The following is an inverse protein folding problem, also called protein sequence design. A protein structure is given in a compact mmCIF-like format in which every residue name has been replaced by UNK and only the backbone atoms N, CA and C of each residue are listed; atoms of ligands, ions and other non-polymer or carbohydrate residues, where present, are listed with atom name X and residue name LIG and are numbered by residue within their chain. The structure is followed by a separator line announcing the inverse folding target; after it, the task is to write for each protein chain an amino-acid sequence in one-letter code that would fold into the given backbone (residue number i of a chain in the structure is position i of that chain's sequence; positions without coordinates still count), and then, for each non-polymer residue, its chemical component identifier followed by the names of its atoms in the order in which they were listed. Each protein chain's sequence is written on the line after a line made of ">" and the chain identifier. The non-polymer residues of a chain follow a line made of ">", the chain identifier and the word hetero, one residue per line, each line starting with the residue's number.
data_IF_120650805901
#
_entry.id   IF_120650805901
#
_cell.length_a   1.000
_cell.length_b   1.000
_cell.length_c   1.000
_cell.angle_alpha   90.00
_cell.angle_beta   90.00
_cell.angle_gamma   90.00
#
_symmetry.space_group_name_H-M   'P 1'
#
loop_
_entity.id
_entity.type
_entity.pdbx_description
1 polymer ?
#
# COMPACT_ATOMS: atom_id res chain seq x y z
N UNK A 1 -73.65 24.94 22.45
CA UNK A 1 -73.29 24.68 21.13
C UNK A 1 -71.89 24.16 20.84
N UNK A 2 -71.17 23.54 20.90
CA UNK A 2 -69.86 23.34 20.93
C UNK A 2 -68.97 23.36 19.30
N UNK A 3 -68.32 24.64 19.29
CA UNK A 3 -67.21 24.49 18.10
C UNK A 3 -65.44 24.60 18.98
N UNK A 4 -65.20 23.34 19.00
CA UNK A 4 -63.77 23.01 19.19
C UNK A 4 -62.80 23.18 18.08
N UNK A 5 -61.67 24.17 17.62
CA UNK A 5 -61.01 24.41 16.66
C UNK A 5 -60.08 23.66 17.41
N UNK A 6 -59.34 22.55 16.48
CA UNK A 6 -57.96 22.05 16.95
C UNK A 6 -57.10 22.77 15.98
N UNK A 7 -56.30 23.56 16.35
CA UNK A 7 -55.09 23.69 15.83
C UNK A 7 -53.93 22.95 15.47
N UNK A 8 -53.57 21.97 14.39
CA UNK A 8 -52.88 20.94 13.72
C UNK A 8 -51.57 22.14 13.89
N UNK A 9 -50.60 21.68 14.68
CA UNK A 9 -49.41 22.54 14.79
C UNK A 9 -48.41 21.88 13.60
N UNK A 10 -48.23 21.60 12.45
CA UNK A 10 -47.30 20.80 11.55
C UNK A 10 -45.80 21.29 11.96
N UNK A 11 -45.52 19.90 13.34
CA UNK A 11 -44.27 19.91 13.41
C UNK A 11 -43.18 19.77 12.12
N UNK A 12 -42.59 21.16 11.30
CA UNK A 12 -41.23 20.73 10.40
C UNK A 12 -40.21 20.16 11.28
N UNK A 13 -39.95 19.09 11.28
CA UNK A 13 -38.78 18.16 12.16
C UNK A 13 -37.57 19.01 10.52
N UNK A 14 -37.13 20.05 11.00
CA UNK A 14 -35.55 20.54 10.82
C UNK A 14 -35.16 19.29 10.41
N UNK A 15 -34.52 18.18 9.92
CA UNK A 15 -33.39 17.42 9.89
C UNK A 15 -31.56 18.04 10.07
N UNK A 16 -31.22 18.55 10.82
CA UNK A 16 -29.95 18.93 10.86
C UNK A 16 -29.23 18.34 10.36
N UNK A 17 -28.63 18.51 9.17
CA UNK A 17 -27.62 17.47 8.57
C UNK A 17 -26.26 17.48 9.04
N UNK A 18 -26.06 16.36 9.83
CA UNK A 18 -24.23 16.61 10.78
C UNK A 18 -23.64 17.13 9.91
N UNK A 19 -23.34 18.39 10.35
CA UNK A 19 -22.24 19.41 9.99
C UNK A 19 -21.07 18.50 10.05
N UNK A 20 -20.32 17.86 9.23
CA UNK A 20 -19.16 16.97 9.11
C UNK A 20 -17.84 18.07 9.82
N UNK A 21 -17.44 17.69 10.91
CA UNK A 21 -16.93 18.76 11.65
C UNK A 21 -15.17 18.73 10.67
N UNK A 22 -14.90 20.32 10.43
CA UNK A 22 -13.87 19.97 9.81
C UNK A 22 -12.17 19.53 10.93
N UNK A 23 -11.75 18.64 10.06
CA UNK A 23 -10.31 17.73 10.70
C UNK A 23 -9.79 18.74 11.30
N UNK A 24 -8.95 18.67 12.06
CA UNK A 24 -8.04 18.76 12.82
C UNK A 24 -6.61 18.67 12.37
N UNK A 25 -5.47 19.62 11.43
CA UNK A 25 -4.50 19.32 10.94
C UNK A 25 -3.42 18.49 11.55
N UNK A 26 -3.26 19.54 12.94
CA UNK A 26 -2.40 18.52 14.38
C UNK A 26 -2.61 16.95 14.31
N UNK A 27 -3.58 16.75 14.65
CA UNK A 27 -4.27 15.51 14.83
C UNK A 27 -3.93 14.48 13.75
N UNK A 28 -3.94 15.08 12.56
CA UNK A 28 -4.77 14.24 11.17
C UNK A 28 -3.07 14.52 10.82
N UNK A 29 -2.14 15.06 11.05
CA UNK A 29 -0.53 14.97 11.17
C UNK A 29 -0.19 13.64 11.82
N UNK A 30 -0.32 13.27 13.01
CA UNK A 30 -0.10 12.42 14.02
C UNK A 30 -0.73 10.73 13.56
N UNK A 31 -1.60 11.25 13.21
CA UNK A 31 -2.85 9.73 12.47
C UNK A 31 -2.12 9.19 11.17
N UNK A 32 -1.29 10.52 10.69
CA UNK A 32 -0.65 9.90 9.19
C UNK A 32 0.67 8.98 9.53
N UNK A 33 1.14 8.60 10.60
CA UNK A 33 2.27 7.93 10.99
C UNK A 33 1.72 6.42 10.64
N UNK A 34 0.48 5.89 10.42
CA UNK A 34 0.10 4.67 9.90
C UNK A 34 0.44 4.94 8.46
N UNK A 35 0.36 6.14 7.85
CA UNK A 35 0.43 5.88 6.24
C UNK A 35 1.78 5.99 6.03
N UNK A 36 2.93 6.81 6.44
CA UNK A 36 3.88 7.02 6.76
C UNK A 36 5.03 5.68 6.41
N UNK A 37 4.17 4.64 6.64
CA UNK A 37 5.72 3.58 6.85
C UNK A 37 5.63 2.94 5.14
N UNK A 38 4.86 3.37 4.43
CA UNK A 38 4.56 3.03 3.30
C UNK A 38 4.24 3.77 2.49
N UNK A 39 4.08 5.10 2.74
CA UNK A 39 3.66 6.49 1.67
C UNK A 39 4.70 7.37 2.05
N UNK A 40 5.13 8.21 0.85
CA UNK A 40 5.87 9.37 1.06
C UNK A 40 5.20 10.71 0.52
N UNK A 41 5.25 11.76 0.99
CA UNK A 41 4.78 13.19 0.82
C UNK A 41 5.34 13.92 -0.28
N UNK A 42 6.72 12.97 -0.45
CA UNK A 42 7.68 13.72 -1.54
C UNK A 42 7.36 13.57 -2.57
N UNK A 43 6.78 14.14 -3.77
CA UNK A 43 6.96 14.41 -4.89
C UNK A 43 7.83 13.33 -5.48
N UNK A 44 7.47 12.35 -6.35
CA UNK A 44 8.03 11.32 -7.17
C UNK A 44 8.89 10.32 -6.21
N UNK A 45 8.85 10.78 -4.84
CA UNK A 45 9.21 9.60 -3.90
C UNK A 45 8.52 8.39 -3.49
N UNK A 46 8.27 7.18 -4.32
CA UNK A 46 7.66 6.08 -4.32
C UNK A 46 8.21 5.11 -3.00
N UNK A 47 7.55 4.14 -2.50
CA UNK A 47 7.68 3.42 -1.00
C UNK A 47 7.27 2.06 -1.52
N UNK A 48 7.04 1.43 0.08
CA UNK A 48 6.01 0.24 -0.41
C UNK A 48 4.15 0.40 -1.25
N UNK A 49 3.88 2.32 -0.71
CA UNK A 49 2.83 2.40 -1.84
C UNK A 49 3.76 3.55 -2.47
N UNK A 50 2.38 4.33 -3.42
CA UNK A 50 2.99 5.46 -4.51
C UNK A 50 3.22 6.83 -3.53
N UNK A 51 3.95 7.82 -4.00
CA UNK A 51 3.71 8.74 -3.50
C UNK A 51 2.29 9.37 -3.20
N UNK A 52 2.26 10.28 -2.15
CA UNK A 52 0.91 10.84 -2.05
C UNK A 52 0.93 12.61 -1.67
N UNK A 53 1.51 12.81 -2.74
CA UNK A 53 2.05 13.99 -3.03
C UNK A 53 0.81 14.21 -4.57
N UNK A 54 0.25 15.31 -4.43
CA UNK A 54 -0.51 15.75 -5.45
C UNK A 54 -1.80 14.74 -5.94
N UNK A 55 -2.50 14.75 -4.51
CA UNK A 55 -3.23 13.35 -4.19
C UNK A 55 -4.72 14.35 -4.85
N UNK A 56 -5.27 15.19 -4.90
CA UNK A 56 -6.71 15.68 -5.03
C UNK A 56 -7.09 15.60 -6.35
N UNK A 57 -7.56 15.57 -7.19
CA UNK A 57 -8.02 15.27 -8.80
C UNK A 57 -7.40 14.23 -9.58
N UNK A 58 -6.41 12.97 -8.69
CA UNK A 58 -5.27 12.46 -9.18
C UNK A 58 -6.06 11.15 -9.17
N UNK A 59 -6.38 10.39 -10.93
CA UNK A 59 -7.16 9.11 -10.54
C UNK A 59 -6.00 8.30 -9.87
N UNK A 60 -7.27 7.19 -9.28
CA UNK A 60 -6.50 6.35 -8.11
C UNK A 60 -5.86 4.65 -9.45
N UNK A 61 -4.82 4.27 -8.97
CA UNK A 61 -3.64 3.03 -9.76
C UNK A 61 -3.23 4.28 -10.89
N UNK A 62 -2.75 5.48 -10.81
CA UNK A 62 -2.85 6.59 -12.14
C UNK A 62 -1.51 7.26 -11.75
N UNK A 63 -0.73 7.04 -10.74
CA UNK A 63 0.60 7.57 -10.58
C UNK A 63 1.50 7.41 -11.36
N UNK A 64 2.13 7.64 -12.18
CA UNK A 64 2.95 7.50 -13.63
C UNK A 64 4.17 6.65 -13.27
N UNK A 65 4.95 7.42 -12.06
CA UNK A 65 5.68 6.81 -11.22
C UNK A 65 5.51 4.96 -10.55
N UNK A 66 4.68 5.24 -10.37
CA UNK A 66 4.13 3.94 -9.27
C UNK A 66 3.62 2.46 -10.37
N UNK A 67 4.18 1.77 -10.54
CA UNK A 67 3.70 0.61 -11.75
C UNK A 67 2.73 -0.40 -10.79
N UNK A 68 3.50 -0.73 -9.66
CA UNK A 68 2.85 -1.69 -8.65
C UNK A 68 1.25 -1.18 -8.16
N UNK A 69 0.49 -0.54 -9.24
CA UNK A 69 -0.87 -0.98 -8.39
C UNK A 69 -1.50 -2.21 -8.76
N UNK A 70 -2.03 -2.64 -7.86
CA UNK A 70 -3.13 -3.75 -8.78
C UNK A 70 -4.33 -3.40 -9.36
N UNK A 71 -4.47 -4.26 -10.06
CA UNK A 71 -5.39 -4.23 -11.46
C UNK A 71 -7.23 -4.08 -11.21
N UNK A 72 -7.37 -3.94 -9.92
CA UNK A 72 -8.72 -3.71 -9.67
C UNK A 72 -8.28 -2.34 -9.16
N UNK A 73 -7.47 -1.13 -8.29
CA UNK A 73 -7.15 -0.08 -8.52
C UNK A 73 -7.16 0.78 -9.96
N UNK A 74 -6.53 0.35 -10.34
CA UNK A 74 -6.29 0.73 -11.67
C UNK A 74 -7.60 1.19 -12.61
N UNK A 75 -8.28 0.22 -12.54
CA UNK A 75 -9.52 -0.57 -13.52
C UNK A 75 -10.75 0.39 -12.59
N UNK A 76 -10.55 0.87 -11.16
CA UNK A 76 -11.93 1.44 -10.53
C UNK A 76 -12.70 2.44 -11.32
N UNK A 77 -12.03 2.92 -11.84
CA UNK A 77 -12.32 4.23 -12.36
C UNK A 77 -12.12 5.65 -11.60
N UNK A 78 -12.04 5.56 -10.24
CA UNK A 78 -11.81 6.55 -8.55
C UNK A 78 -11.37 7.65 -9.41
N UNK A 79 -11.43 8.90 -8.77
CA UNK A 79 -10.90 9.90 -8.96
C UNK A 79 -10.85 10.53 -6.80
N UNK A 80 -9.57 10.68 -7.03
CA UNK A 80 -9.23 11.01 -5.48
C UNK A 80 -10.09 12.33 -5.16
N UNK A 81 -10.97 12.67 -4.34
CA UNK A 81 -11.47 13.88 -3.38
C UNK A 81 -11.84 13.28 -2.53
N UNK A 82 -12.12 14.82 -1.38
CA UNK A 82 -12.75 14.59 -0.11
C UNK A 82 -13.84 12.89 0.32
N UNK A 83 -14.44 12.80 -0.88
CA UNK A 83 -16.00 11.73 -0.33
C UNK A 83 -15.18 10.62 -0.71
N UNK A 84 -14.44 10.51 -1.76
CA UNK A 84 -13.95 9.18 -2.38
C UNK A 84 -12.50 8.88 -1.47
N UNK A 85 -11.70 9.63 -0.94
CA UNK A 85 -10.86 8.97 0.53
C UNK A 85 -11.72 8.67 1.89
N UNK A 86 -12.54 9.64 2.04
CA UNK A 86 -13.39 9.20 3.59
C UNK A 86 -13.73 7.77 3.15
N UNK A 87 -14.32 7.56 1.74
CA UNK A 87 -14.76 6.05 1.10
C UNK A 87 -13.53 5.03 2.14
N UNK A 88 -12.45 5.19 1.06
CA UNK A 88 -11.45 4.25 0.72
C UNK A 88 -10.40 4.58 2.01
N UNK A 89 -10.75 5.42 2.67
CA UNK A 89 -10.41 5.35 4.23
C UNK A 89 -11.46 4.28 5.68
N UNK A 90 -12.60 4.16 5.25
CA UNK A 90 -13.14 3.38 5.85
C UNK A 90 -12.77 2.02 6.32
N UNK A 91 -13.00 1.21 4.76
CA UNK A 91 -12.43 0.25 4.06
C UNK A 91 -11.92 -0.39 2.81
N UNK A 92 -10.79 -0.25 2.67
CA UNK A 92 -10.16 -0.26 0.91
C UNK A 92 -10.47 -1.07 0.16
N UNK A 93 -10.34 -2.46 1.34
CA UNK A 93 -10.86 -4.03 0.47
C UNK A 93 -12.20 -3.92 0.19
N UNK A 94 -12.80 -3.35 1.22
CA UNK A 94 -14.31 -3.19 0.76
C UNK A 94 -14.47 -2.10 -0.71
N UNK A 95 -14.25 -1.21 -0.41
CA UNK A 95 -14.42 -0.60 -1.72
C UNK A 95 -13.67 -0.79 -2.88
N UNK A 96 -12.72 -1.51 -3.12
CA UNK A 96 -11.94 -2.39 -3.97
C UNK A 96 -11.23 -3.19 -3.75
N UNK A 97 -12.00 -4.14 -3.95
CA UNK A 97 -11.85 -5.78 -3.93
C UNK A 97 -10.46 -5.75 -4.33
N UNK A 98 -9.41 -6.60 -4.06
CA UNK A 98 -8.48 -7.31 -4.67
C UNK A 98 -7.25 -6.00 -4.82
N UNK A 99 -7.34 -5.06 -4.02
CA UNK A 99 -6.50 -4.15 -3.80
C UNK A 99 -5.00 -4.69 -3.19
N UNK A 100 -4.13 -3.71 -3.09
CA UNK A 100 -2.83 -4.11 -2.97
C UNK A 100 -2.47 -3.73 -1.57
N UNK A 101 -3.01 -2.60 -1.35
CA UNK A 101 -3.10 -1.63 0.17
C UNK A 101 -3.26 -2.40 1.10
N UNK A 102 -2.62 -3.39 2.33
CA UNK A 102 -2.87 -4.25 3.80
C UNK A 102 -3.23 -2.80 4.43
N UNK A 103 -4.11 -2.31 4.29
CA UNK A 103 -4.59 -1.62 5.60
C UNK A 103 -6.19 -1.85 6.20
N UNK A 104 -6.62 -2.42 6.83
CA UNK A 104 -7.93 -2.25 7.48
C UNK A 104 -9.09 -1.27 7.85
N UNK A 105 -8.03 -0.34 7.37
CA UNK A 105 -9.27 1.16 7.54
C UNK A 105 -9.65 1.36 8.93
N UNK A 106 -9.90 2.73 9.02
CA UNK A 106 -10.33 3.94 10.00
C UNK A 106 -11.90 4.21 10.62
N UNK A 107 -12.52 3.58 11.11
CA UNK A 107 -14.27 3.22 11.04
C UNK A 107 -14.72 4.54 11.93
N UNK A 108 -13.42 5.50 12.52
CA UNK A 108 -13.65 6.51 13.26
C UNK A 108 -14.32 8.24 12.27
N UNK A 109 -14.86 7.99 12.55
CA UNK A 109 -15.53 9.34 10.78
C UNK A 109 -14.17 10.70 11.46
N UNK A 110 -14.48 10.86 12.94
CA UNK A 110 -13.21 12.45 13.40
C UNK A 110 -11.69 12.00 12.95
N UNK A 111 -11.53 11.05 13.19
CA UNK A 111 -9.91 10.46 12.46
C UNK A 111 -10.03 10.52 11.34
N UNK A 112 -10.93 10.25 10.73
CA UNK A 112 -10.53 10.07 8.88
C UNK A 112 -10.90 12.03 8.49
N UNK A 113 -11.48 12.39 9.55
CA UNK A 113 -11.92 13.82 8.77
C UNK A 113 -9.96 14.71 9.10
N UNK A 114 -10.05 14.51 10.45
CA UNK A 114 -8.48 14.55 10.43
C UNK A 114 -7.48 14.74 9.43
N UNK A 115 -7.30 13.14 9.73
CA UNK A 115 -5.98 12.95 8.64
C UNK A 115 -6.71 13.28 7.27
N UNK A 116 -7.63 13.45 6.43
CA UNK A 116 -8.44 14.06 5.11
C UNK A 116 -7.81 15.50 5.70
N UNK A 117 -7.82 16.11 6.13
CA UNK A 117 -7.29 17.60 6.52
C UNK A 117 -6.14 17.89 6.23
N UNK A 118 -5.22 17.19 7.22
CA UNK A 118 -3.58 16.66 7.02
C UNK A 118 -3.34 16.78 5.54
N UNK A 119 -3.70 15.33 4.76
CA UNK A 119 -3.52 15.30 3.44
C UNK A 119 -3.78 16.41 2.46
N UNK A 120 -4.50 16.82 2.75
CA UNK A 120 -4.99 17.82 1.69
C UNK A 120 -4.29 19.18 2.14
N UNK A 121 -3.94 19.51 3.08
CA UNK A 121 -2.45 20.62 3.23
C UNK A 121 -1.08 19.89 2.57
N UNK A 122 -0.93 18.99 3.04
CA UNK A 122 0.20 18.24 2.74
C UNK A 122 0.90 17.29 1.84
N UNK A 123 -0.20 17.56 0.65
CA UNK A 123 -0.23 17.00 -0.74
C UNK A 123 -0.21 17.83 -1.76
N UNK A 124 -0.71 19.02 -1.16
CA UNK A 124 -0.81 20.79 -2.31
C UNK A 124 0.43 20.27 -3.29
N UNK A 125 0.24 20.93 -4.56
CA UNK A 125 1.44 21.09 -5.72
C UNK A 125 2.31 22.02 -4.71
N UNK A 126 3.46 21.80 -4.85
CA UNK A 126 4.86 22.46 -4.28
C UNK A 126 4.96 22.96 -2.80
N UNK A 127 3.62 22.08 -1.96
CA UNK A 127 4.24 21.92 -0.88
C UNK A 127 5.05 21.61 -0.44
N UNK A 128 6.28 21.81 -0.02
CA UNK A 128 7.72 20.65 0.53
C UNK A 128 7.06 20.46 1.90
N UNK A 129 7.28 19.39 2.18
CA UNK A 129 7.36 18.65 3.39
C UNK A 129 8.20 19.52 4.19
N UNK A 130 7.65 20.10 5.28
CA UNK A 130 8.40 20.88 6.62
C UNK A 130 8.67 19.42 6.92
N UNK A 131 9.87 19.41 6.87
CA UNK A 131 10.68 18.25 7.58
C UNK A 131 10.06 17.85 8.81
N UNK A 132 9.63 16.98 9.08
CA UNK A 132 9.09 16.26 9.79
C UNK A 132 10.45 15.31 10.37
N UNK A 133 11.02 15.74 11.51
CA UNK A 133 12.34 15.74 12.57
C UNK A 133 12.14 14.20 12.73
N UNK A 134 12.99 13.46 11.83
CA UNK A 134 13.10 12.19 11.96
C UNK A 134 12.87 11.83 13.72
N UNK A 135 11.70 11.64 13.72
CA UNK A 135 11.90 10.68 15.09
C UNK A 135 12.73 9.52 15.10
N UNK A 136 13.62 9.49 15.94
CA UNK A 136 15.05 8.09 16.13
C UNK A 136 13.78 7.12 15.86
N UNK A 137 14.00 6.07 14.91
CA UNK A 137 12.89 4.70 15.32
C UNK A 137 14.30 4.01 15.80
N UNK A 138 13.87 4.01 17.39
CA UNK A 138 14.71 2.90 18.69
C UNK A 138 14.83 1.49 17.76
N UNK A 139 15.86 1.24 17.83
CA UNK A 139 15.94 -0.11 17.17
C UNK A 139 14.93 -0.99 17.75
N UNK A 140 14.57 -2.18 17.00
CA UNK A 140 14.04 -3.47 17.55
C UNK A 140 15.12 -4.59 16.82
N UNK A 141 16.16 -4.66 17.30
CA UNK A 141 17.59 -5.55 17.46
C UNK A 141 16.97 -7.11 16.96
N UNK A 142 17.02 -7.45 15.98
CA UNK A 142 17.21 -9.24 16.14
C UNK A 142 15.87 -10.30 16.19
N UNK A 143 15.30 -10.51 15.75
CA UNK A 143 14.33 -11.87 15.30
C UNK A 143 14.89 -12.43 14.49
N UNK A 144 15.99 -13.38 14.36
CA UNK A 144 16.33 -14.37 13.64
C UNK A 144 14.87 -15.39 13.19
N UNK A 145 14.39 -15.34 12.32
CA UNK A 145 13.23 -15.94 11.98
C UNK A 145 14.05 -17.66 11.84
N UNK A 146 14.78 -18.18 12.31
CA UNK A 146 15.30 -19.86 12.58
C UNK A 146 13.92 -20.65 12.19
N UNK A 147 13.65 -20.74 11.10
CA UNK A 147 13.11 -22.18 10.80
C UNK A 147 13.99 -22.73 9.97
N UNK A 148 14.42 -23.79 9.80
CA UNK A 148 14.98 -24.59 8.93
C UNK A 148 14.48 -24.31 7.62
N UNK A 149 15.11 -23.51 6.89
CA UNK A 149 14.74 -23.17 5.61
C UNK A 149 14.75 -24.73 4.79
N UNK A 150 13.28 -24.97 3.98
CA UNK A 150 12.64 -26.09 3.27
C UNK A 150 14.07 -26.24 2.30
N UNK A 151 13.89 -27.52 1.99
CA UNK A 151 14.76 -28.13 0.91
C UNK A 151 14.31 -27.27 -0.39
N UNK A 152 14.92 -26.51 -1.14
CA UNK A 152 14.70 -25.37 -1.70
C UNK A 152 14.64 -26.24 -3.43
N UNK A 153 14.69 -27.00 -3.50
CA UNK A 153 14.84 -27.97 -4.60
C UNK A 153 13.80 -28.69 -4.55
N UNK A 154 13.01 -29.29 -3.44
CA UNK A 154 11.06 -29.78 -3.78
C UNK A 154 10.30 -28.61 -3.64
N UNK A 155 10.25 -27.38 -3.29
CA UNK A 155 9.01 -26.58 -3.38
C UNK A 155 8.62 -26.44 -4.03
N UNK A 156 7.11 -26.09 -3.99
CA UNK A 156 6.02 -26.10 -4.47
C UNK A 156 6.11 -25.26 -5.80
N UNK A 157 5.29 -25.15 -7.59
CA UNK A 157 5.55 -24.47 -8.60
C UNK A 157 5.64 -23.39 -7.97
N UNK A 158 4.86 -22.93 -7.25
CA UNK A 158 4.39 -21.47 -6.87
C UNK A 158 5.39 -20.51 -6.09
N UNK A 159 6.37 -21.35 -5.79
CA UNK A 159 7.72 -20.82 -5.46
C UNK A 159 8.80 -21.05 -6.58
N UNK A 160 8.75 -21.61 -6.99
CA UNK A 160 10.08 -21.54 -8.43
C UNK A 160 9.31 -20.66 -9.23
N UNK A 161 10.41 -19.78 -9.25
CA UNK A 161 10.69 -18.25 -10.18
C UNK A 161 11.13 -19.14 -11.43
N UNK A 162 10.09 -18.70 -12.57
CA UNK A 162 9.95 -18.62 -13.94
C UNK A 162 10.68 -17.62 -14.61
N UNK A 163 10.39 -16.28 -14.23
CA UNK A 163 10.69 -14.84 -14.73
C UNK A 163 11.43 -13.75 -13.83
N UNK A 164 11.77 -12.97 -14.23
CA UNK A 164 12.11 -11.56 -13.73
C UNK A 164 12.51 -10.49 -14.11
N UNK A 165 11.67 -9.58 -14.09
CA UNK A 165 11.63 -8.86 -14.35
C UNK A 165 11.83 -7.24 -13.98
N UNK A 166 12.56 -6.35 -14.57
CA UNK A 166 12.62 -4.86 -13.81
C UNK A 166 12.55 -4.16 -15.00
N UNK A 167 11.39 -2.94 -14.36
CA UNK A 167 11.39 -1.46 -14.69
C UNK A 167 11.29 -0.51 -13.63
N UNK A 168 11.86 0.36 -14.13
CA UNK A 168 11.63 1.05 -13.29
C UNK A 168 12.31 0.85 -11.68
N UNK A 169 11.39 1.23 -10.96
CA UNK A 169 11.52 0.66 -9.67
C UNK A 169 11.07 -0.81 -9.26
N UNK A 170 10.32 -1.53 -10.30
CA UNK A 170 9.94 -2.43 -10.04
C UNK A 170 10.58 -4.05 -10.34
N UNK A 171 10.51 -5.12 -9.72
CA UNK A 171 10.97 -6.15 -9.93
C UNK A 171 9.35 -6.94 -10.26
N UNK A 172 9.07 -7.65 -11.26
CA UNK A 172 8.13 -8.49 -11.06
C UNK A 172 7.97 -10.37 -11.25
N UNK A 173 8.04 -10.56 -10.36
CA UNK A 173 8.76 -12.40 -9.94
C UNK A 173 7.10 -13.07 -10.67
N UNK A 174 7.81 -13.66 -11.77
CA UNK A 174 6.97 -14.73 -12.27
C UNK A 174 6.88 -15.94 -11.65
N UNK A 175 6.37 -16.99 -11.21
CA UNK A 175 5.92 -17.94 -10.51
C UNK A 175 6.07 -19.16 -11.75
N UNK A 176 6.55 -20.81 -11.41
CA UNK A 176 6.28 -21.38 -12.46
C UNK A 176 4.95 -22.15 -12.53
N UNK A 177 3.62 -21.67 -11.34
CA UNK A 177 2.44 -21.90 -11.61
C UNK A 177 1.66 -20.67 -12.59
N UNK A 178 2.54 -19.51 -12.92
CA UNK A 178 2.13 -18.72 -14.21
C UNK A 178 1.91 -17.40 -13.43
N UNK A 179 2.16 -16.96 -11.78
CA UNK A 179 1.50 -16.37 -10.90
C UNK A 179 2.58 -15.35 -10.91
N UNK A 180 2.35 -13.55 -11.15
CA UNK A 180 3.27 -12.75 -11.32
C UNK A 180 2.88 -11.65 -10.15
N UNK A 181 4.16 -11.32 -9.15
CA UNK A 181 3.65 -10.62 -8.14
C UNK A 181 4.93 -9.64 -8.50
N UNK A 182 4.22 -8.17 -7.74
CA UNK A 182 5.63 -7.17 -8.10
C UNK A 182 5.94 -6.63 -6.83
N UNK A 183 6.89 -6.31 -6.82
CA UNK A 183 7.95 -5.95 -5.63
C UNK A 183 8.88 -4.47 -5.63
N UNK A 184 8.70 -3.78 -4.91
CA UNK A 184 9.54 -2.54 -4.93
C UNK A 184 10.99 -3.13 -4.85
N UNK A 185 12.03 -2.36 -5.80
CA UNK A 185 13.22 -2.99 -5.65
C UNK A 185 14.05 -2.97 -4.15
N UNK A 186 13.73 -2.14 -3.02
CA UNK A 186 13.65 -1.88 -2.16
C UNK A 186 13.14 -3.42 -0.64
N UNK A 187 12.28 -4.17 -1.41
CA UNK A 187 11.60 -4.88 -0.93
C UNK A 187 11.82 -6.35 -1.04
N UNK A 188 12.77 -6.28 -2.47
CA UNK A 188 13.05 -7.96 -2.92
C UNK A 188 14.39 -8.31 -2.93
N UNK A 189 14.74 -8.90 -2.01
CA UNK A 189 16.30 -9.23 -1.79
C UNK A 189 16.74 -9.95 -3.08
N UNK A 190 17.94 -10.30 -3.68
CA UNK A 190 19.00 -11.36 -3.93
C UNK A 190 19.65 -12.18 -2.89
N UNK A 191 19.61 -13.23 -2.99
CA UNK A 191 20.39 -13.85 -2.30
C UNK A 191 21.02 -15.21 -2.71
N UNK A 192 21.77 -15.84 -2.24
CA UNK A 192 22.54 -17.33 -3.13
C UNK A 192 22.43 -18.55 -2.03
N UNK A 193 21.92 -19.69 -2.10
CA UNK A 193 22.37 -20.34 -1.37
C UNK A 193 22.73 -21.50 -1.94
N UNK A 194 24.14 -21.92 -2.08
CA UNK A 194 24.44 -23.14 -2.40
C UNK A 194 24.94 -24.21 -2.27
N UNK A 195 24.32 -24.46 -0.96
CA UNK A 195 23.95 -25.67 -0.13
C UNK A 195 23.62 -27.36 -0.89
N UNK A 196 23.25 -28.21 -0.64
CA UNK A 196 22.56 -29.06 -1.13
C UNK A 196 21.20 -28.91 -0.95
N UNK A 197 20.72 -28.53 0.32
CA UNK A 197 19.17 -28.06 0.63
C UNK A 197 18.84 -26.54 -0.54
N UNK A 198 19.56 -25.81 -1.12
CA UNK A 198 19.61 -24.67 -2.13
C UNK A 198 18.82 -25.29 -3.37
N UNK A 199 18.29 -23.98 -4.36
CA UNK A 199 17.37 -24.61 -5.10
C UNK A 199 18.27 -24.91 -5.92
N UNK A 200 17.46 -25.91 -7.48
CA UNK A 200 18.32 -26.07 -8.54
C UNK A 200 18.74 -25.07 -9.20
N UNK A 201 19.88 -25.60 -9.92
CA UNK A 201 20.35 -24.41 -10.79
C UNK A 201 19.29 -24.29 -11.51
N UNK A 202 19.46 -22.90 -12.42
CA UNK A 202 18.71 -21.95 -13.32
C UNK A 202 17.14 -22.35 -12.33
N UNK A 203 17.08 -22.56 -11.26
CA UNK A 203 15.36 -22.37 -10.96
C UNK A 203 15.74 -21.47 -9.39
N UNK A 204 15.46 -20.68 -9.84
CA UNK A 204 15.49 -19.51 -8.45
C UNK A 204 14.32 -20.17 -6.97
N UNK A 205 14.61 -20.17 -6.43
CA UNK A 205 13.38 -20.31 -5.11
C UNK A 205 13.28 -18.60 -4.83
N UNK A 206 11.34 -18.52 -4.60
CA UNK A 206 11.02 -17.25 -3.56
C UNK A 206 10.35 -17.43 -2.17
N UNK A 207 11.13 -16.29 -1.15
CA UNK A 207 10.91 -16.79 -0.18
C UNK A 207 9.95 -15.47 0.51
N UNK A 208 9.16 -15.32 1.54
CA UNK A 208 9.20 -14.08 2.30
C UNK A 208 9.68 -13.74 3.30
N UNK A 209 10.09 -12.32 3.06
CA UNK A 209 11.15 -11.83 3.96
C UNK A 209 10.31 -10.54 5.04
N UNK A 210 9.01 -11.14 5.46
CA UNK A 210 8.83 -9.83 6.00
C UNK A 210 7.23 -10.44 6.58
N UNK A 211 6.45 -9.95 7.89
CA UNK A 211 5.32 -10.39 8.42
C UNK A 211 4.00 -9.95 7.40
N UNK A 212 4.03 -9.11 6.63
CA UNK A 212 3.08 -8.13 6.16
C UNK A 212 3.47 -8.49 4.82
N UNK A 213 4.05 -9.83 3.93
CA UNK A 213 3.95 -10.49 3.17
C UNK A 213 4.04 -9.06 1.95
N UNK A 214 4.76 -8.19 2.23
CA UNK A 214 5.23 -7.05 0.87
C UNK A 214 6.81 -7.40 0.73
N UNK A 215 7.61 -7.91 1.36
CA UNK A 215 9.00 -8.09 1.21
C UNK A 215 8.94 -9.63 1.05
N UNK A 216 10.44 -9.91 0.29
CA UNK A 216 10.39 -11.28 -0.18
C UNK A 216 12.38 -11.37 -0.79
N UNK A 217 12.56 -12.35 -0.76
CA UNK A 217 13.99 -13.03 -1.33
C UNK A 217 13.86 -14.36 -2.53
N UNK A 218 14.10 -13.65 -3.26
CA UNK A 218 14.90 -14.48 -4.20
C UNK A 218 16.30 -15.52 -4.57
N UNK A 219 16.00 -16.30 -4.17
CA UNK A 219 17.36 -17.35 -3.82
C UNK A 219 17.71 -17.94 -5.24
N UNK A 220 18.62 -17.54 -5.23
CA UNK A 220 19.94 -18.22 -6.46
C UNK A 220 20.81 -19.53 -6.09
N UNK A 221 20.77 -20.63 -6.78
CA UNK A 221 21.90 -21.78 -6.62
C UNK A 221 23.21 -21.32 -6.58
N UNK A 222 23.30 -19.90 -7.86
CA UNK A 222 24.93 -19.52 -8.08
C UNK A 222 24.51 -18.04 -8.38
N UNK A 223 25.83 -17.19 -7.74
CA UNK A 223 25.55 -15.49 -8.03
C UNK A 223 25.48 -14.75 -9.19
N UNK A 224 26.32 -15.75 -10.41
CA UNK A 224 26.56 -15.37 -11.50
C UNK A 224 25.10 -15.81 -12.18
N UNK A 225 24.02 -16.61 -11.68
CA UNK A 225 22.58 -16.37 -12.25
C UNK A 225 21.48 -15.14 -11.88
N UNK A 226 21.94 -14.36 -11.18
CA UNK A 226 21.17 -13.05 -10.63
C UNK A 226 21.42 -11.99 -11.73
N UNK A 227 21.77 -11.46 -12.22
CA UNK A 227 22.45 -10.90 -13.33
C UNK A 227 21.49 -11.23 -14.65
N UNK A 228 22.44 -12.73 -14.77
CA UNK A 228 21.42 -13.40 -15.96
C UNK A 228 19.68 -13.79 -16.60
N UNK A 229 19.75 -13.87 -14.91
CA UNK A 229 18.49 -13.86 -14.78
C UNK A 229 16.92 -12.55 -14.92
N UNK A 230 17.98 -11.02 -14.43
CA UNK A 230 16.80 -10.67 -14.59
C UNK A 230 16.92 -10.11 -16.01
N UNK A 231 15.50 -9.63 -16.34
CA UNK A 231 15.68 -8.81 -17.74
C UNK A 231 14.96 -7.25 -17.67
N UNK A 232 15.75 -6.76 -18.25
CA UNK A 232 14.58 -5.16 -18.48
C UNK A 232 13.93 -5.37 -19.68
N UNK A 233 12.48 -5.05 -18.97
CA UNK A 233 11.04 -5.33 -19.39
C UNK A 233 9.73 -4.65 -18.86
N UNK A 234 9.64 -3.34 -19.60
CA UNK A 234 8.04 -2.84 -19.41
C UNK A 234 7.23 -3.44 -20.56
#
# INVERSE_FOLDING_TARGET
>A
MKRLWMLVLADVAVASGAIAQPGDVDRGQSDFRACAACHSLEPGRNMTGPSLADLWGRKAGGLVSFERYSDALKSSGIVWGDKTLDEWLIDPQHMVPDNLMPFEGIKEAGVRADLLAFLKEATKPGAAPKQSTQMPMKGMGGMMGGGRDPNLKKIEPARQVKALTHCRDTYRVTTADGKTRAFWERNLRFMTDSSKDGPEKDVPAIMPAGMMGDRAAVIFANPNEIGKFIQPKC
#
